data_IF_158189581852
#
_entry.id   IF_158189581852
#
_cell.length_a   1.000
_cell.length_b   1.000
_cell.length_c   1.000
_cell.angle_alpha   90.00
_cell.angle_beta   90.00
_cell.angle_gamma   90.00
#
_symmetry.space_group_name_H-M   'P 1'
#
loop_
_entity.id
_entity.type
_entity.pdbx_description
1 polymer ?
#
# COMPACT_ATOMS: atom_id res chain seq x y z
N UNK A 1 22.69 -3.84 1.80
CA UNK A 1 21.11 -3.83 2.38
C UNK A 1 20.80 -5.03 3.14
N UNK A 2 21.56 -6.04 3.03
CA UNK A 2 21.08 -7.56 3.31
C UNK A 2 20.93 -8.17 4.70
N UNK A 3 20.79 -6.89 5.73
CA UNK A 3 20.89 -7.04 7.18
C UNK A 3 19.71 -6.20 8.09
N UNK A 4 19.19 -5.26 7.12
CA UNK A 4 17.82 -4.68 8.05
C UNK A 4 16.76 -5.56 7.43
N UNK A 5 16.37 -6.37 6.40
CA UNK A 5 14.81 -6.74 6.28
C UNK A 5 15.00 -7.86 7.00
N UNK A 6 15.66 -8.71 7.36
CA UNK A 6 15.56 -9.95 8.43
C UNK A 6 14.66 -9.99 9.45
N UNK A 7 14.89 -8.71 10.39
CA UNK A 7 14.18 -8.57 11.35
C UNK A 7 12.59 -8.19 11.58
N UNK A 8 12.29 -7.47 10.11
CA UNK A 8 10.85 -7.30 9.75
C UNK A 8 10.31 -8.68 9.46
N UNK A 9 11.18 -9.48 8.48
CA UNK A 9 10.79 -10.92 7.66
C UNK A 9 10.39 -11.91 9.09
N UNK A 10 11.14 -11.55 9.99
CA UNK A 10 10.97 -12.53 11.30
C UNK A 10 9.59 -12.01 12.26
N UNK A 11 9.85 -10.74 12.07
CA UNK A 11 8.28 -10.46 12.29
C UNK A 11 7.31 -10.89 11.83
N UNK A 12 7.07 -10.76 10.44
CA UNK A 12 5.86 -10.83 9.88
C UNK A 12 5.55 -12.48 9.55
N UNK A 13 6.91 -13.38 10.10
CA UNK A 13 6.73 -14.35 9.88
C UNK A 13 6.07 -15.06 11.46
N UNK A 14 5.78 -14.43 12.52
CA UNK A 14 5.17 -14.53 13.55
C UNK A 14 3.85 -14.37 13.82
N UNK A 15 3.80 -13.27 12.89
CA UNK A 15 2.27 -12.74 12.65
C UNK A 15 1.78 -12.13 11.62
N UNK A 16 1.70 -13.15 10.19
CA UNK A 16 1.47 -12.99 9.05
C UNK A 16 0.74 -11.85 8.33
N UNK A 17 0.55 -11.27 7.26
CA UNK A 17 -0.03 -9.96 6.88
C UNK A 17 -0.62 -10.40 5.49
N UNK A 18 -1.58 -9.45 5.14
CA UNK A 18 -2.33 -9.55 3.64
C UNK A 18 -1.62 -7.52 3.60
N UNK A 19 -1.24 -8.29 1.81
CA UNK A 19 -1.17 -6.92 0.84
C UNK A 19 -1.82 -6.77 0.07
N UNK A 20 -2.72 -5.52 -0.45
CA UNK A 20 -3.09 -5.73 -1.77
C UNK A 20 -1.90 -4.76 -3.09
N UNK A 21 -2.75 -4.99 -3.92
CA UNK A 21 -1.58 -4.59 -4.55
C UNK A 21 -2.37 -4.32 -5.96
N UNK A 22 -2.65 -2.54 -6.17
CA UNK A 22 -3.57 -2.65 -7.08
C UNK A 22 -3.46 -3.03 -8.81
N UNK A 23 -2.18 -2.41 -9.02
CA UNK A 23 -1.52 -3.02 -9.94
C UNK A 23 -1.40 -4.81 -10.50
N UNK A 24 -2.43 -5.42 -10.53
CA UNK A 24 -2.30 -7.01 -10.43
C UNK A 24 -1.62 -7.44 -11.38
N UNK A 25 -1.62 -6.70 -12.93
CA UNK A 25 -1.00 -7.31 -14.30
C UNK A 25 0.20 -7.21 -14.54
N UNK A 26 0.96 -5.78 -13.57
CA UNK A 26 2.34 -5.27 -14.11
C UNK A 26 3.36 -6.45 -13.61
N UNK A 27 4.25 -6.65 -14.46
CA UNK A 27 5.10 -7.96 -14.34
C UNK A 27 5.94 -7.71 -13.21
N UNK A 28 6.34 -6.56 -12.45
CA UNK A 28 6.83 -6.12 -10.99
C UNK A 28 6.18 -6.75 -10.14
N UNK A 29 4.62 -6.68 -10.09
CA UNK A 29 4.19 -7.03 -8.71
C UNK A 29 4.37 -8.53 -9.11
N UNK A 30 3.89 -8.92 -10.02
CA UNK A 30 3.72 -10.34 -10.51
C UNK A 30 4.95 -11.25 -9.56
N UNK A 31 6.33 -10.96 -10.44
CA UNK A 31 6.82 -11.37 -9.74
C UNK A 31 7.05 -11.10 -7.83
N UNK A 32 6.95 -10.08 -7.38
CA UNK A 32 6.75 -9.89 -5.58
C UNK A 32 5.40 -10.58 -5.33
N UNK A 33 4.91 -11.06 -5.80
CA UNK A 33 3.69 -11.96 -5.30
C UNK A 33 4.22 -13.16 -5.32
N UNK A 34 4.56 -13.73 -6.68
CA UNK A 34 4.86 -15.36 -6.59
C UNK A 34 5.97 -15.52 -5.62
N UNK A 35 7.01 -14.43 -4.84
CA UNK A 35 7.89 -14.69 -3.83
C UNK A 35 7.64 -14.58 -2.84
N UNK A 36 6.51 -14.13 -2.36
CA UNK A 36 5.95 -13.68 -1.25
C UNK A 36 4.96 -14.68 -0.87
N UNK A 37 4.63 -15.43 -1.80
CA UNK A 37 3.97 -16.60 -2.11
C UNK A 37 4.50 -18.11 -1.63
N UNK A 38 6.08 -17.93 -2.08
CA UNK A 38 7.08 -18.86 -1.15
C UNK A 38 7.33 -18.38 -0.32
N UNK A 39 7.52 -17.11 0.47
CA UNK A 39 7.96 -17.27 1.56
C UNK A 39 7.37 -17.40 2.96
N UNK A 40 5.45 -16.92 2.77
CA UNK A 40 4.96 -17.55 3.29
C UNK A 40 4.37 -16.45 4.62
N UNK A 41 5.12 -15.15 4.26
CA UNK A 41 4.91 -14.21 5.72
C UNK A 41 3.95 -13.29 5.28
N UNK A 42 3.89 -13.12 3.90
CA UNK A 42 2.72 -11.48 3.98
C UNK A 42 2.05 -12.53 2.32
N UNK A 43 0.65 -12.13 2.54
CA UNK A 43 -0.40 -12.71 1.48
C UNK A 43 -0.46 -11.68 0.42
N UNK A 44 -0.07 -11.88 -0.91
CA UNK A 44 -0.78 -11.12 -1.60
C UNK A 44 -2.45 -10.97 -1.93
N UNK A 45 -2.83 -10.17 -2.42
CA UNK A 45 -4.04 -9.54 -2.75
C UNK A 45 -4.15 -9.12 -4.05
N UNK A 46 -4.23 -9.73 -5.27
CA UNK A 46 -4.37 -8.99 -6.70
C UNK A 46 -5.44 -8.41 -7.02
N UNK A 47 -5.74 -7.39 -7.53
CA UNK A 47 -6.58 -6.65 -7.64
C UNK A 47 -6.92 -6.62 -9.56
N UNK A 48 -8.13 -6.83 -9.89
CA UNK A 48 -8.15 -7.00 -11.36
C UNK A 48 -9.07 -8.58 -11.37
N UNK A 49 -9.61 -8.72 -13.22
CA UNK A 49 -9.68 -9.90 -13.45
C UNK A 49 -8.64 -11.16 -13.36
N UNK A 50 -9.54 -12.23 -13.49
CA UNK A 50 -8.54 -13.13 -13.08
C UNK A 50 -8.06 -13.90 -13.86
N UNK A 51 -8.64 -14.26 -15.29
CA UNK A 51 -7.83 -14.40 -16.49
C UNK A 51 -7.04 -13.71 -17.07
N UNK A 52 -7.15 -12.39 -16.95
CA UNK A 52 -6.31 -11.14 -17.51
C UNK A 52 -4.66 -11.37 -16.33
N UNK A 53 -4.78 -11.61 -15.07
CA UNK A 53 -4.22 -11.97 -13.89
C UNK A 53 -3.13 -13.04 -14.39
N UNK A 54 -3.73 -14.13 -14.50
CA UNK A 54 -3.17 -15.35 -14.91
C UNK A 54 -2.08 -15.54 -16.31
N UNK A 55 -2.89 -15.12 -17.34
CA UNK A 55 -2.72 -14.89 -18.58
C UNK A 55 -1.41 -14.04 -18.21
N UNK A 56 -1.13 -13.05 -17.90
CA UNK A 56 0.06 -11.95 -17.57
C UNK A 56 1.01 -12.61 -16.57
N UNK A 57 0.84 -13.51 -15.74
CA UNK A 57 1.48 -14.18 -15.50
C UNK A 57 2.12 -15.25 -15.74
N UNK A 58 1.74 -15.99 -16.61
CA UNK A 58 2.32 -16.69 -17.70
C UNK A 58 3.21 -16.19 -18.52
N UNK A 59 2.94 -14.97 -18.82
CA UNK A 59 3.70 -14.40 -20.25
C UNK A 59 5.30 -13.79 -19.58
N UNK A 60 4.89 -13.45 -18.02
CA UNK A 60 5.87 -13.20 -17.08
C UNK A 60 6.70 -14.44 -16.72
N UNK A 61 6.23 -15.41 -16.59
CA UNK A 61 6.82 -16.74 -16.01
C UNK A 61 7.10 -17.03 -14.28
N UNK A 62 5.96 -16.13 -14.02
CA UNK A 62 5.56 -15.80 -12.67
C UNK A 62 4.24 -16.73 -11.97
N UNK A 63 4.69 -17.56 -11.00
CA UNK A 63 3.33 -18.25 -10.55
C UNK A 63 2.90 -17.38 -9.50
N UNK A 64 1.22 -17.16 -9.54
CA UNK A 64 0.48 -16.61 -8.69
C UNK A 64 -0.58 -17.46 -8.08
N UNK A 65 -1.10 -18.61 -8.52
CA UNK A 65 -1.96 -19.30 -8.27
C UNK A 65 -2.39 -19.26 -6.53
N UNK A 66 -1.33 -18.94 -6.11
CA UNK A 66 -1.75 -18.77 -4.74
C UNK A 66 -1.93 -17.90 -3.77
N UNK A 67 -2.11 -16.88 -4.84
CA UNK A 67 -2.90 -15.23 -4.62
C UNK A 67 -3.93 -15.17 -4.41
N UNK A 68 -4.43 -14.21 -3.66
CA UNK A 68 -6.07 -13.96 -3.37
C UNK A 68 -6.33 -13.22 -4.57
N UNK A 69 -7.32 -13.11 -5.67
CA UNK A 69 -7.70 -12.50 -7.00
C UNK A 69 -8.53 -12.10 -6.14
N UNK A 70 -8.80 -10.47 -6.27
CA UNK A 70 -10.68 -9.97 -6.46
C UNK A 70 -10.79 -8.84 -7.33
N UNK A 71 -11.62 -9.20 -7.97
CA UNK A 71 -11.90 -8.40 -9.46
C UNK A 71 -12.93 -7.75 -8.93
N UNK A 72 -12.92 -5.92 -9.12
CA UNK A 72 -13.81 -4.52 -8.38
C UNK A 72 -15.12 -4.98 -9.03
N UNK A 73 -15.47 -5.73 -10.30
CA UNK A 73 -16.67 -5.90 -11.15
C UNK A 73 -17.33 -7.23 -10.12
N UNK A 74 -16.60 -8.39 -9.70
CA UNK A 74 -17.52 -9.40 -9.18
C UNK A 74 -17.29 -9.41 -7.50
N UNK A 75 -17.06 -8.37 -6.98
CA UNK A 75 -17.17 -8.46 -5.52
C UNK A 75 -18.03 -8.06 -4.73
N UNK A 76 -17.98 -9.40 -4.17
CA UNK A 76 -19.92 -9.45 -3.16
C UNK A 76 -20.13 -8.52 -2.53
N UNK A 77 -19.23 -8.23 -2.29
CA UNK A 77 -19.42 -6.96 -0.84
C UNK A 77 -19.28 -5.72 -1.30
N UNK A 78 -19.92 -5.35 -3.18
CA UNK A 78 -19.54 -3.94 -3.48
C UNK A 78 -20.22 -2.53 -3.11
N UNK A 79 -21.64 -3.56 -2.66
CA UNK A 79 -22.74 -2.47 -2.15
C UNK A 79 -22.02 -1.79 -0.59
N UNK A 80 -21.51 -2.88 -0.01
CA UNK A 80 -21.27 -2.22 1.46
C UNK A 80 -20.11 -1.16 1.41
N UNK A 81 -19.04 -1.49 0.60
CA UNK A 81 -17.71 -0.77 -0.07
C UNK A 81 -18.48 0.58 -0.26
N UNK A 82 -19.30 0.69 -1.26
CA UNK A 82 -19.78 2.30 -1.42
C UNK A 82 -21.00 2.71 -0.51
N UNK A 83 -21.24 2.23 0.16
CA UNK A 83 -21.87 2.46 1.52
C UNK A 83 -20.72 3.32 2.36
N UNK A 84 -19.94 2.00 2.88
CA UNK A 84 -19.08 3.14 3.87
C UNK A 84 -17.80 3.85 3.01
N UNK A 85 -18.12 3.98 1.63
CA UNK A 85 -16.93 5.27 1.01
C UNK A 85 -17.99 6.35 0.99
N UNK A 86 -18.97 6.27 0.74
CA UNK A 86 -20.72 7.52 1.25
C UNK A 86 -20.02 8.02 2.47
N UNK A 87 -19.95 7.33 3.33
CA UNK A 87 -19.78 7.91 4.62
C UNK A 87 -18.59 8.47 5.14
N UNK A 88 -18.16 8.18 4.55
CA UNK A 88 -16.60 8.29 4.36
C UNK A 88 -16.19 9.73 3.77
N UNK A 89 -17.06 10.07 2.62
CA UNK A 89 -17.01 11.36 1.86
C UNK A 89 -18.42 11.90 2.20
N UNK A 90 -18.87 11.87 2.79
CA UNK A 90 -19.98 12.69 3.47
C UNK A 90 -19.45 14.28 3.30
N UNK A 91 -20.52 15.12 3.19
CA UNK A 91 -20.44 16.30 3.15
C UNK A 91 -19.63 16.76 1.33
N UNK A 92 -19.25 15.90 0.34
CA UNK A 92 -18.11 16.40 -0.26
C UNK A 92 -18.72 16.45 -1.43
N UNK A 93 -20.22 16.40 -1.46
CA UNK A 93 -21.11 16.45 -2.91
C UNK A 93 -21.27 15.09 -3.97
N UNK A 94 -20.78 13.76 -3.46
CA UNK A 94 -20.41 13.03 -3.94
C UNK A 94 -21.95 11.92 -4.46
N UNK A 95 -22.18 11.74 -5.58
CA UNK A 95 -23.25 11.30 -6.13
C UNK A 95 -23.14 9.85 -5.68
N UNK A 96 -24.43 8.99 -5.60
CA UNK A 96 -23.89 7.06 -5.22
C UNK A 96 -23.54 7.04 -6.85
N UNK A 97 -23.59 7.05 -7.91
CA UNK A 97 -23.22 6.49 -9.32
C UNK A 97 -21.72 6.80 -9.36
N UNK A 98 -21.06 8.37 -8.73
CA UNK A 98 -19.95 8.43 -8.62
C UNK A 98 -18.69 8.06 -7.65
N UNK A 99 -19.45 7.17 -6.59
CA UNK A 99 -19.42 6.69 -5.59
C UNK A 99 -18.83 5.10 -6.00
N UNK A 100 -20.01 4.61 -6.89
CA UNK A 100 -19.58 3.48 -7.19
C UNK A 100 -18.41 3.37 -8.85
N UNK A 101 -18.50 4.35 -9.86
CA UNK A 101 -17.56 4.58 -10.26
C UNK A 101 -16.05 4.64 -9.58
N UNK A 102 -15.94 5.69 -8.44
CA UNK A 102 -14.95 5.30 -7.72
C UNK A 102 -14.52 4.21 -6.87
N UNK A 103 -15.12 3.87 -6.42
CA UNK A 103 -14.67 2.24 -6.02
C UNK A 103 -14.49 1.33 -7.23
N UNK A 104 -15.05 1.14 -8.21
CA UNK A 104 -14.63 0.33 -9.34
C UNK A 104 -12.41 0.78 -9.80
N UNK A 105 -12.33 1.78 -9.30
CA UNK A 105 -10.73 2.18 -10.00
C UNK A 105 -10.29 1.74 -8.75
N UNK A 106 -9.39 0.70 -9.45
CA UNK A 106 -8.26 -0.34 -8.65
C UNK A 106 -7.68 0.09 -7.36
N UNK A 107 -7.16 1.60 -7.70
CA UNK A 107 -6.16 2.27 -6.57
C UNK A 107 -7.23 2.58 -5.39
N UNK A 108 -8.83 3.02 -5.52
CA UNK A 108 -9.42 3.19 -4.72
C UNK A 108 -10.22 1.80 -4.72
N UNK A 109 -10.42 0.83 -4.65
CA UNK A 109 -10.71 -0.27 -4.68
C UNK A 109 -10.15 -1.00 -3.44
N UNK A 110 -8.88 -0.82 -3.81
CA UNK A 110 -7.38 -1.75 -2.77
C UNK A 110 -7.82 -0.73 -1.91
N UNK A 111 -7.33 0.61 -1.48
CA UNK A 111 -7.53 1.19 -0.09
C UNK A 111 -8.61 0.68 0.50
N UNK A 112 -10.06 0.86 -0.19
CA UNK A 112 -11.40 0.20 0.45
C UNK A 112 -11.06 -0.83 0.76
N UNK A 113 -10.52 -1.81 0.20
CA UNK A 113 -10.05 -2.91 1.06
C UNK A 113 -9.55 -3.23 2.54
N UNK A 114 -8.17 -1.93 2.37
CA UNK A 114 -7.81 -2.03 3.59
C UNK A 114 -8.51 -1.49 4.75
N UNK A 115 -9.76 -0.21 4.24
CA UNK A 115 -10.41 0.64 5.25
C UNK A 115 -11.35 -0.23 5.31
N UNK A 116 -11.79 -1.26 4.85
CA UNK A 116 -13.16 -2.70 5.22
C UNK A 116 -12.15 -3.43 6.07
N UNK A 117 -10.80 -3.78 6.57
CA UNK A 117 -9.92 -4.69 7.06
C UNK A 117 -10.12 -6.12 6.30
N UNK A 118 -10.21 -6.02 5.03
CA UNK A 118 -9.95 -7.22 4.54
C UNK A 118 -8.61 -7.22 3.75
N UNK A 119 -7.66 -6.19 3.99
CA UNK A 119 -6.41 -5.92 3.44
C UNK A 119 -5.68 -5.62 4.56
N UNK A 120 -4.34 -6.09 5.52
CA UNK A 120 -3.98 -5.00 6.50
C UNK A 120 -3.08 -3.70 5.73
N UNK A 121 -2.46 -3.65 4.37
CA UNK A 121 -1.86 -2.95 3.52
C UNK A 121 -1.91 -2.70 2.16
N UNK A 122 -1.55 -1.53 1.68
CA UNK A 122 -1.59 -1.43 -0.10
C UNK A 122 -0.21 -1.08 -0.43
N UNK A 123 0.24 -1.52 -1.17
CA UNK A 123 1.41 -1.75 -1.72
C UNK A 123 0.68 -0.85 -3.47
N UNK A 124 1.12 0.25 -4.03
CA UNK A 124 1.21 0.50 -5.08
C UNK A 124 1.89 1.64 -6.14
N UNK A 125 1.81 2.14 -6.95
CA UNK A 125 2.81 3.06 -7.62
C UNK A 125 3.81 2.24 -8.76
N UNK A 126 3.55 1.08 -9.09
CA UNK A 126 3.88 0.49 -9.81
C UNK A 126 4.01 0.94 -11.47
N UNK A 127 2.52 1.89 -11.22
CA UNK A 127 1.80 2.33 -12.95
C UNK A 127 1.01 3.66 -12.61
N UNK A 128 0.74 3.49 -11.23
CA UNK A 128 -0.01 4.88 -10.55
C UNK A 128 1.47 6.11 -10.11
N UNK A 129 0.70 7.19 -10.42
CA UNK A 129 1.64 8.33 -9.79
C UNK A 129 1.72 8.20 -8.23
N UNK A 130 2.66 8.97 -7.69
CA UNK A 130 2.55 9.40 -6.36
C UNK A 130 1.12 9.67 -5.70
N UNK A 131 1.14 10.81 -6.65
CA UNK A 131 -0.88 11.78 -6.25
C UNK A 131 -1.45 10.63 -6.19
N UNK A 132 -1.94 9.65 -7.24
CA UNK A 132 -3.12 8.79 -7.30
C UNK A 132 -2.93 7.72 -6.60
N UNK A 133 -1.72 7.44 -5.90
CA UNK A 133 -1.36 5.91 -5.12
C UNK A 133 -2.13 6.77 -3.16
N UNK A 134 -1.48 8.27 -3.20
CA UNK A 134 -1.59 9.08 -1.77
C UNK A 134 -3.05 9.53 -1.76
N UNK A 135 -3.39 10.27 -2.36
CA UNK A 135 -4.61 10.98 -2.67
C UNK A 135 -5.99 9.85 -2.23
N UNK A 136 -6.25 8.46 -2.22
CA UNK A 136 -7.49 7.72 -2.03
C UNK A 136 -6.83 7.57 -0.12
N UNK A 137 -5.46 6.96 -0.39
CA UNK A 137 -5.13 6.84 1.43
C UNK A 137 -5.42 8.22 2.49
N UNK A 138 -5.15 9.46 1.96
CA UNK A 138 -5.78 10.60 2.73
C UNK A 138 -7.57 10.72 2.75
N UNK A 139 -7.81 10.43 1.84
CA UNK A 139 -9.04 10.58 1.87
C UNK A 139 -9.91 9.50 2.77
N UNK A 140 -9.62 8.34 2.97
CA UNK A 140 -10.14 6.79 2.68
C UNK A 140 -9.94 6.67 4.25
N UNK A 141 -8.28 6.04 4.37
CA UNK A 141 -7.73 5.70 5.63
C UNK A 141 -7.25 6.96 6.38
N UNK A 142 -6.97 7.62 6.10
CA UNK A 142 -6.23 9.68 6.75
C UNK A 142 -5.17 9.02 7.70
N UNK A 143 -5.02 10.10 8.22
CA UNK A 143 -3.25 9.91 9.36
C UNK A 143 -4.13 9.25 10.61
N UNK A 144 -2.90 8.92 11.28
CA UNK A 144 -2.82 8.18 12.79
C UNK A 144 -3.68 9.28 13.67
N UNK A 145 -4.15 9.11 14.68
CA UNK A 145 -4.98 10.33 15.56
C UNK A 145 -3.72 11.27 16.39
N UNK A 146 -3.74 12.59 15.96
CA UNK A 146 -2.74 13.23 16.34
C UNK A 146 -2.11 13.82 15.67
N UNK A 147 -2.07 13.47 14.19
CA UNK A 147 -1.28 14.03 13.22
C UNK A 147 -1.97 14.53 12.44
N UNK A 148 -1.58 15.25 11.12
CA UNK A 148 -2.34 16.12 10.42
C UNK A 148 -2.16 16.07 9.14
N UNK A 149 -0.49 15.84 8.88
CA UNK A 149 0.27 15.08 7.73
C UNK A 149 0.60 13.59 7.41
N UNK A 150 0.70 13.21 6.57
CA UNK A 150 1.93 12.18 6.12
C UNK A 150 3.03 12.48 5.57
N UNK A 151 4.38 11.84 6.03
CA UNK A 151 5.76 12.13 5.49
C UNK A 151 6.56 11.33 4.81
N UNK A 152 7.60 11.32 3.97
CA UNK A 152 8.38 10.15 3.14
C UNK A 152 9.05 9.86 4.15
N UNK A 153 9.89 8.63 4.13
CA UNK A 153 10.99 8.29 5.10
C UNK A 153 11.90 7.68 3.89
N UNK A 154 13.31 8.18 4.00
CA UNK A 154 14.10 7.18 3.29
C UNK A 154 14.98 6.02 4.59
N UNK A 155 15.10 4.88 4.48
CA UNK A 155 16.24 4.05 5.08
C UNK A 155 17.75 3.98 4.42
N UNK A 156 18.45 4.92 4.87
CA UNK A 156 19.79 4.96 4.21
C UNK A 156 20.74 4.48 4.87
N UNK A 157 21.47 3.47 4.16
CA UNK A 157 22.88 2.37 4.50
C UNK A 157 23.64 2.68 4.06
N UNK A 158 24.61 2.78 4.44
CA UNK A 158 26.28 3.31 4.49
C UNK A 158 27.48 2.96 4.82
N UNK A 159 28.49 2.34 4.42
CA UNK A 159 29.50 2.18 5.43
C UNK A 159 29.86 3.34 6.58
N UNK A 160 30.10 2.24 7.97
CA UNK A 160 30.63 3.41 9.06
C UNK A 160 32.42 4.00 8.44
N UNK A 161 32.80 4.50 9.11
CA UNK A 161 34.41 4.15 9.25
C UNK A 161 34.70 3.50 10.45
N UNK A 162 33.81 2.88 11.44
CA UNK A 162 33.44 1.87 12.55
C UNK A 162 33.59 0.24 12.05
N UNK A 163 33.31 0.44 10.67
CA UNK A 163 33.53 -1.22 9.84
C UNK A 163 32.24 -1.64 10.37
N UNK A 164 31.27 -1.47 10.87
CA UNK A 164 29.47 -1.40 11.11
C UNK A 164 28.87 -0.65 9.82
N UNK A 165 27.66 -0.90 9.53
CA UNK A 165 27.06 -0.51 8.24
C UNK A 165 26.27 0.57 9.24
N UNK A 166 26.44 2.21 9.16
CA UNK A 166 25.43 3.06 9.75
C UNK A 166 23.93 3.06 9.01
N UNK A 167 23.06 2.81 9.94
CA UNK A 167 21.89 3.38 9.10
C UNK A 167 21.14 4.09 9.09
N UNK A 168 20.34 5.47 8.24
CA UNK A 168 20.05 6.72 8.44
C UNK A 168 18.47 6.29 8.18
N UNK A 169 18.00 7.31 9.34
CA UNK A 169 16.55 7.44 8.58
C UNK A 169 16.66 9.10 8.21
N UNK A 170 15.99 9.17 6.95
CA UNK A 170 15.75 10.88 6.38
C UNK A 170 14.49 10.89 6.12
N UNK A 171 14.07 12.20 6.59
CA UNK A 171 12.50 12.09 6.13
C UNK A 171 12.23 13.76 6.74
N UNK A 172 11.38 14.55 5.83
CA UNK A 172 10.68 14.43 4.37
C UNK A 172 11.15 14.60 3.27
N UNK A 173 11.60 13.69 2.25
CA UNK A 173 12.42 13.70 1.08
C UNK A 173 11.39 13.48 -0.06
N UNK A 174 10.11 13.37 0.10
CA UNK A 174 8.74 12.86 -1.35
C UNK A 174 7.56 13.81 -0.87
N UNK A 175 6.94 14.04 -0.17
CA UNK A 175 5.79 14.95 0.29
C UNK A 175 5.47 16.11 0.55
N UNK A 176 5.92 16.69 1.44
CA UNK A 176 5.76 17.85 1.45
C UNK A 176 6.63 18.92 1.09
N UNK A 177 6.25 19.59 0.33
CA UNK A 177 7.25 20.64 -0.70
C UNK A 177 8.02 21.99 0.46
N UNK A 178 7.16 22.31 1.74
CA UNK A 178 7.71 23.57 1.83
C UNK A 178 7.03 23.58 3.74
N UNK A 179 7.57 22.73 4.46
CA UNK A 179 6.80 22.46 5.47
C UNK A 179 7.31 23.38 6.65
N UNK A 180 6.01 23.76 7.10
CA UNK A 180 5.88 24.60 8.34
C UNK A 180 6.83 24.10 9.89
N UNK A 181 7.12 25.16 10.81
CA UNK A 181 7.78 24.40 12.04
C UNK A 181 6.91 23.49 12.35
N UNK A 182 5.79 22.93 12.72
CA UNK A 182 5.05 22.27 12.99
C UNK A 182 4.76 20.96 12.38
N UNK A 183 4.93 21.07 11.17
CA UNK A 183 4.76 19.93 10.17
C UNK A 183 6.40 19.25 10.19
N UNK A 184 7.68 20.00 10.67
CA UNK A 184 8.93 19.06 10.97
C UNK A 184 9.21 18.80 11.86
N UNK A 185 7.84 19.31 13.05
CA UNK A 185 8.13 18.36 14.44
C UNK A 185 7.35 17.18 14.33
N UNK A 186 6.23 17.21 13.49
CA UNK A 186 5.21 16.06 13.37
C UNK A 186 6.21 15.08 12.88
N UNK A 187 6.94 15.40 11.64
CA UNK A 187 8.27 14.77 10.57
C UNK A 187 9.02 14.43 11.35
N UNK A 188 9.96 14.74 12.03
CA UNK A 188 10.88 14.13 12.94
C UNK A 188 10.36 13.53 14.23
N UNK A 189 8.78 13.12 14.51
CA UNK A 189 8.90 12.68 15.69
C UNK A 189 8.36 11.10 14.58
N UNK A 190 7.43 11.39 13.77
CA UNK A 190 7.05 10.31 12.32
C UNK A 190 8.60 9.46 11.90
N UNK A 191 9.44 9.91 11.42
CA UNK A 191 10.49 9.07 11.07
C UNK A 191 11.25 8.25 12.42
N UNK A 192 11.28 8.88 12.95
CA UNK A 192 11.74 8.37 15.04
C UNK A 192 10.92 7.18 15.55
N UNK A 193 9.61 7.22 14.73
CA UNK A 193 8.90 6.37 15.28
C UNK A 193 9.08 5.11 14.18
N UNK A 194 9.13 5.36 13.11
CA UNK A 194 9.54 4.82 11.95
C UNK A 194 10.84 4.01 11.74
N UNK A 195 11.82 4.60 12.40
CA UNK A 195 13.80 3.91 12.67
C UNK A 195 13.21 2.28 13.43
#
# INVERSE_FOLDING_TARGET
MAGGFGSMIAKLKMSPKTIVFPEGKDERILEAASRLLSSNFLHPILVGKEEEIFAASEVAGFNVHGAKIIDPDHFDRFDEMVELFMELRAGKGITLEQARETCRQANYFSTMLVKMGIADALLGGATYSTADTVRPALQLIKTKPGNKLVSSCFIMVRPSASGENEILVMGDCAINIHPTSDDLVEIAHEASECA
#
